data_IF_204133576361
#
_entry.id   IF_204133576361
#
_cell.length_a   1.000
_cell.length_b   1.000
_cell.length_c   1.000
_cell.angle_alpha   90.00
_cell.angle_beta   90.00
_cell.angle_gamma   90.00
#
_symmetry.space_group_name_H-M   'P 1'
#
loop_
_entity.id
_entity.type
_entity.pdbx_description
1 polymer ?
#
# COMPACT_ATOMS: atom_id res chain seq x y z
N UNK A 1 -28.56 -15.41 9.43
CA UNK A 1 -28.42 -14.78 11.42
C UNK A 1 -27.90 -13.25 10.40
N UNK A 2 -28.47 -12.25 10.45
CA UNK A 2 -27.94 -10.46 10.15
C UNK A 2 -26.53 -9.71 10.95
N UNK A 3 -25.63 -9.67 10.04
CA UNK A 3 -24.53 -9.51 11.04
C UNK A 3 -24.34 -8.13 10.95
N UNK A 4 -25.21 -7.04 10.10
CA UNK A 4 -24.88 -5.87 9.56
C UNK A 4 -24.92 -5.23 10.59
N UNK A 5 -25.83 -5.37 11.98
CA UNK A 5 -25.82 -4.28 13.03
C UNK A 5 -24.64 -4.70 14.20
N UNK A 6 -24.09 -5.86 14.10
CA UNK A 6 -23.02 -6.16 15.18
C UNK A 6 -21.76 -5.63 14.91
N UNK A 7 -21.08 -4.85 14.11
CA UNK A 7 -20.21 -3.53 13.99
C UNK A 7 -19.51 -3.08 14.88
N UNK A 8 -18.78 -2.21 15.16
CA UNK A 8 -18.31 -1.21 15.55
C UNK A 8 -19.07 -0.06 15.08
N UNK A 9 -19.61 0.64 15.71
CA UNK A 9 -20.30 2.29 15.93
C UNK A 9 -19.06 3.10 14.76
N UNK A 10 -17.78 3.12 15.25
CA UNK A 10 -16.94 4.15 14.55
C UNK A 10 -16.69 4.03 13.22
N UNK A 11 -17.29 2.68 12.52
CA UNK A 11 -17.43 1.84 11.33
C UNK A 11 -18.04 2.82 10.22
N UNK A 12 -19.29 3.43 10.76
CA UNK A 12 -20.16 4.37 10.19
C UNK A 12 -19.21 5.93 9.79
N UNK A 13 -18.12 6.00 9.86
CA UNK A 13 -17.62 7.46 10.41
C UNK A 13 -16.39 7.21 9.40
N UNK A 14 -15.97 5.76 8.36
CA UNK A 14 -15.14 5.52 8.11
C UNK A 14 -15.94 5.90 5.78
N UNK A 15 -15.79 7.01 5.44
CA UNK A 15 -16.43 7.18 3.93
C UNK A 15 -15.11 6.72 3.24
N UNK A 16 -15.58 6.68 2.15
CA UNK A 16 -14.68 6.41 0.62
C UNK A 16 -13.45 7.48 0.20
N UNK A 17 -12.33 7.29 0.72
CA UNK A 17 -11.40 8.43 -0.35
C UNK A 17 -12.10 9.13 -1.23
N UNK A 18 -12.07 10.45 -0.93
CA UNK A 18 -12.22 11.08 -2.39
C UNK A 18 -11.11 11.07 -3.36
N UNK A 19 -9.80 10.96 -2.91
CA UNK A 19 -8.90 10.48 -3.81
C UNK A 19 -9.24 9.81 -5.01
N UNK A 20 -9.50 8.34 -4.05
CA UNK A 20 -9.77 7.24 -4.53
C UNK A 20 -11.22 7.21 -5.77
N UNK A 21 -12.19 7.43 -5.32
CA UNK A 21 -13.06 7.75 -6.09
C UNK A 21 -13.08 8.78 -7.40
N UNK A 22 -12.07 9.86 -7.02
CA UNK A 22 -11.58 10.44 -8.38
C UNK A 22 -10.86 9.80 -9.36
N UNK A 23 -9.69 9.28 -9.01
CA UNK A 23 -9.26 7.80 -9.27
C UNK A 23 -9.77 7.30 -10.32
N UNK A 24 -10.68 7.01 -9.79
CA UNK A 24 -11.42 5.18 -9.82
C UNK A 24 -12.50 5.76 -11.20
N UNK A 25 -12.71 7.38 -11.10
CA UNK A 25 -13.86 7.96 -12.09
C UNK A 25 -13.49 8.30 -13.57
N UNK A 26 -11.73 8.95 -13.76
CA UNK A 26 -11.04 8.93 -14.69
C UNK A 26 -10.03 8.21 -15.35
N UNK A 27 -10.12 6.40 -14.44
CA UNK A 27 -9.38 5.86 -14.74
C UNK A 27 -9.76 5.09 -16.09
N UNK A 28 -10.65 5.14 -16.92
CA UNK A 28 -10.86 4.50 -18.19
C UNK A 28 -11.40 5.61 -19.77
N UNK A 29 -10.44 6.73 -19.00
CA UNK A 29 -10.20 7.82 -19.77
C UNK A 29 -8.37 7.63 -20.69
N UNK A 30 -8.62 7.32 -21.93
CA UNK A 30 -7.25 7.16 -22.76
C UNK A 30 -6.28 7.83 -22.38
N UNK A 31 -5.22 7.39 -22.50
CA UNK A 31 -3.94 8.78 -22.42
C UNK A 31 -4.18 9.95 -21.40
N UNK A 32 -4.84 9.83 -20.38
CA UNK A 32 -4.80 10.55 -19.43
C UNK A 32 -3.00 10.61 -18.78
N UNK A 33 -2.92 11.87 -18.70
CA UNK A 33 -1.12 12.21 -17.58
C UNK A 33 -1.45 12.08 -16.04
N UNK A 34 -1.33 11.02 -15.41
CA UNK A 34 -1.27 10.89 -13.87
C UNK A 34 -0.09 11.46 -13.55
N UNK A 35 -0.53 13.16 -12.98
CA UNK A 35 0.41 13.99 -11.97
C UNK A 35 -0.09 13.89 -10.36
N UNK A 36 -0.76 12.51 -10.37
CA UNK A 36 -1.88 12.55 -8.54
C UNK A 36 -0.11 11.06 -8.22
N UNK A 37 0.61 10.59 -8.67
CA UNK A 37 1.51 9.94 -8.12
C UNK A 37 2.10 10.43 -6.97
N UNK A 38 1.49 9.33 -5.57
CA UNK A 38 2.08 9.70 -4.01
C UNK A 38 3.00 9.49 -3.91
N UNK A 39 3.77 8.76 -4.69
CA UNK A 39 4.84 7.60 -4.11
C UNK A 39 6.01 8.21 -4.69
N UNK A 40 7.29 8.05 -5.04
CA UNK A 40 8.83 8.61 -5.87
C UNK A 40 8.16 7.71 -6.90
N UNK A 41 8.77 8.42 -8.07
CA UNK A 41 9.11 7.99 -9.54
C UNK A 41 10.36 7.08 -9.92
N UNK A 42 11.20 7.36 -8.89
CA UNK A 42 12.53 6.67 -8.87
C UNK A 42 12.93 5.39 -8.95
N UNK A 43 13.58 4.35 -9.38
CA UNK A 43 13.97 2.79 -8.83
C UNK A 43 14.16 2.70 -7.89
N UNK A 44 13.78 2.08 -6.70
CA UNK A 44 15.14 1.80 -5.80
C UNK A 44 16.43 1.45 -6.23
N UNK A 45 16.87 1.86 -5.65
CA UNK A 45 18.64 2.16 -5.86
C UNK A 45 19.18 0.39 -5.73
N UNK A 46 19.99 0.39 -7.13
CA UNK A 46 20.22 -1.10 -6.98
C UNK A 46 21.33 -2.20 -5.81
N UNK A 47 21.87 -0.82 -4.93
CA UNK A 47 22.37 -1.67 -3.87
C UNK A 47 21.43 -2.25 -2.76
N UNK A 48 19.99 -1.29 -2.90
CA UNK A 48 19.35 -1.81 -2.09
C UNK A 48 18.42 -3.07 -2.68
N UNK A 49 18.38 -3.27 -3.64
CA UNK A 49 17.90 -4.07 -4.65
C UNK A 49 18.39 -5.47 -4.30
N UNK A 50 20.03 -5.52 -4.69
CA UNK A 50 20.78 -6.36 -4.10
C UNK A 50 20.85 -6.87 -2.67
N UNK A 51 20.69 -6.19 -1.40
CA UNK A 51 20.67 -6.42 -0.02
C UNK A 51 19.60 -6.90 0.30
N UNK A 52 18.14 -6.75 -0.81
CA UNK A 52 16.87 -7.53 -0.94
C UNK A 52 17.07 -8.71 -1.33
N UNK A 53 17.25 -8.85 -2.26
CA UNK A 53 17.78 -10.28 -2.78
C UNK A 53 18.82 -11.30 -2.18
N UNK A 54 19.84 -10.43 -1.51
CA UNK A 54 20.71 -11.56 -0.64
C UNK A 54 19.96 -11.88 0.42
N UNK A 55 18.98 -11.39 1.08
CA UNK A 55 18.13 -11.74 2.35
C UNK A 55 17.44 -12.44 2.22
N UNK A 56 16.66 -12.30 1.09
CA UNK A 56 15.70 -13.73 0.17
C UNK A 56 16.35 -15.03 -0.08
N UNK A 57 17.72 -14.94 -0.55
CA UNK A 57 18.96 -16.05 -0.38
C UNK A 57 18.97 -16.91 0.68
N UNK A 58 19.72 -15.56 1.75
CA UNK A 58 19.79 -16.30 3.40
C UNK A 58 18.61 -16.81 3.77
N UNK A 59 17.34 -16.84 3.56
CA UNK A 59 16.22 -17.36 3.71
C UNK A 59 15.96 -16.48 5.74
N UNK A 60 16.54 -15.00 4.97
CA UNK A 60 16.41 -14.84 5.96
C UNK A 60 14.65 -13.89 6.60
N UNK A 61 13.30 -14.85 7.15
CA UNK A 61 11.74 -14.46 7.38
C UNK A 61 11.68 -14.81 8.42
N UNK A 62 12.59 -14.10 9.56
CA UNK A 62 12.56 -14.72 10.73
C UNK A 62 11.62 -13.41 11.52
N UNK A 63 10.96 -13.81 12.46
CA UNK A 63 10.22 -12.84 13.23
C UNK A 63 11.27 -11.57 14.11
N UNK A 64 11.39 -10.55 13.68
CA UNK A 64 11.77 -8.93 14.06
C UNK A 64 11.22 -9.07 15.56
N UNK A 65 12.16 -8.70 15.97
CA UNK A 65 11.62 -7.91 17.54
C UNK A 65 10.46 -6.92 17.08
N UNK A 66 9.65 -6.52 18.53
CA UNK A 66 8.74 -5.38 18.74
C UNK A 66 8.81 -4.14 17.91
N UNK A 67 10.66 -3.84 17.84
CA UNK A 67 11.27 -2.24 17.23
C UNK A 67 12.12 -2.57 16.53
N UNK A 68 12.17 -3.83 15.43
CA UNK A 68 12.73 -4.26 14.00
C UNK A 68 13.55 -5.06 14.76
N UNK A 69 14.89 -5.00 13.47
CA UNK A 69 16.00 -6.05 13.69
C UNK A 69 17.07 -4.44 13.97
N UNK A 70 17.67 -5.08 15.43
CA UNK A 70 18.80 -3.92 15.73
C UNK A 70 19.99 -3.11 14.84
#
# INVERSE_FOLDING_TARGET
>A
MDLTQRFNKNLDKIEVSMIRQFDQSISDVPGIKKLTLGEPDFTTPDHVKEAAKAAIDANQSHYTGMAGLP
#
